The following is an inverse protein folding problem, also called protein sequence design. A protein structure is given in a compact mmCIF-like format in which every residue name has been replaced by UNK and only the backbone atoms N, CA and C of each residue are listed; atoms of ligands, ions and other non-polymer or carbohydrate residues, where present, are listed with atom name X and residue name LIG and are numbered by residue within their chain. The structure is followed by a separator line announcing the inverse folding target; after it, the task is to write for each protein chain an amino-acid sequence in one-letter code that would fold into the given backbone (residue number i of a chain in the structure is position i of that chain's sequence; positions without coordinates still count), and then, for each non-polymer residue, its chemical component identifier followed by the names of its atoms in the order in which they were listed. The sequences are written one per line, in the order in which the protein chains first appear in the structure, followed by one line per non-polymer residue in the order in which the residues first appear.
data_IF_079380729864
#
_entry.id   IF_079380729864
#
_cell.length_a   1.000
_cell.length_b   1.000
_cell.length_c   1.000
_cell.angle_alpha   90.00
_cell.angle_beta   90.00
_cell.angle_gamma   90.00
#
_symmetry.space_group_name_H-M   'P 1'
#
loop_
_entity.id
_entity.type
_entity.pdbx_description
1 polymer ?
#
# COMPACT_ATOMS: atom_id res chain seq x y z
N UNK A 1 -5.45 2.61 -14.18
CA UNK A 1 -5.24 1.58 -13.63
C UNK A 1 -6.36 1.03 -13.28
N UNK A 2 -7.16 1.72 -11.48
CA UNK A 2 -8.32 -0.10 -11.58
C UNK A 2 -9.54 -0.38 -12.14
N UNK A 3 -9.49 1.05 -12.87
CA UNK A 3 -10.49 1.53 -13.73
C UNK A 3 -10.61 0.42 -15.39
N UNK A 4 -9.00 0.29 -15.93
CA UNK A 4 -8.85 -0.87 -16.82
C UNK A 4 -8.76 -1.81 -16.05
N UNK A 5 -8.39 -2.74 -15.07
CA UNK A 5 -8.62 -3.59 -14.26
C UNK A 5 -10.50 -4.06 -14.62
N UNK A 6 -11.17 -3.23 -14.05
CA UNK A 6 -12.87 -3.46 -14.31
C UNK A 6 -13.46 -3.11 -15.66
N UNK A 7 -12.64 -2.49 -16.46
CA UNK A 7 -13.25 -2.92 -17.68
C UNK A 7 -12.75 -4.21 -18.74
N UNK A 8 -11.55 -4.70 -18.22
CA UNK A 8 -10.87 -5.94 -18.19
C UNK A 8 -10.06 -5.91 -19.09
N UNK A 9 -9.40 -4.52 -19.86
CA UNK A 9 -8.55 -4.27 -20.50
C UNK A 9 -6.90 -4.63 -19.64
N UNK A 10 -6.60 -4.85 -18.63
CA UNK A 10 -5.91 -5.34 -17.78
C UNK A 10 -6.10 -6.51 -16.99
N UNK A 11 -5.92 -7.82 -16.83
CA UNK A 11 -5.70 -8.63 -15.32
C UNK A 11 -6.50 -8.34 -14.25
N UNK A 12 -4.91 -7.66 -13.74
CA UNK A 12 -4.50 -7.59 -12.17
C UNK A 12 -3.99 -6.12 -12.12
N UNK A 13 -3.67 -5.32 -11.23
CA UNK A 13 -2.94 -4.84 -10.38
C UNK A 13 -2.49 -4.90 -8.96
N UNK A 14 -1.01 -4.61 -8.66
CA UNK A 14 -0.94 -4.38 -7.41
C UNK A 14 -1.00 -2.87 -6.44
N UNK A 15 -2.11 -2.99 -5.95
CA UNK A 15 -2.32 -1.45 -5.34
C UNK A 15 -1.40 -1.12 -3.86
N UNK A 16 -0.81 -0.30 -3.80
CA UNK A 16 -0.06 0.62 -3.08
C UNK A 16 -0.76 1.49 -2.28
N UNK A 17 -0.13 1.89 -0.62
CA UNK A 17 -0.45 2.88 0.52
C UNK A 17 -0.11 3.66 1.06
N UNK A 18 0.37 4.83 -0.30
CA UNK A 18 1.37 5.46 0.16
C UNK A 18 1.16 6.14 1.43
N UNK A 19 -0.17 6.43 1.96
CA UNK A 19 -0.55 6.87 2.88
C UNK A 19 0.05 6.39 4.31
N UNK A 20 -0.46 4.61 4.39
CA UNK A 20 0.30 3.56 5.48
C UNK A 20 1.47 4.44 5.10
N UNK A 21 2.16 3.89 3.98
CA UNK A 21 3.57 4.19 4.06
C UNK A 21 4.44 5.59 4.58
N UNK A 22 3.52 6.51 4.04
CA UNK A 22 4.34 7.66 5.13
C UNK A 22 4.11 8.12 6.40
N UNK A 23 2.95 7.33 6.63
CA UNK A 23 2.43 7.39 8.36
C UNK A 23 3.98 6.55 9.40
N UNK A 24 3.67 5.01 9.05
CA UNK A 24 4.99 4.32 9.15
C UNK A 24 6.29 4.82 9.13
N UNK A 25 6.82 5.82 8.14
CA UNK A 25 7.85 6.10 7.83
C UNK A 25 8.14 7.52 9.35
N UNK A 26 6.94 8.42 9.35
CA UNK A 26 6.91 9.32 10.01
C UNK A 26 7.53 8.14 11.99
N UNK A 27 6.27 7.40 12.28
CA UNK A 27 6.50 6.59 13.03
C UNK A 27 8.17 5.92 13.36
N UNK A 28 8.74 5.30 12.18
CA UNK A 28 9.54 4.75 12.54
C UNK A 28 10.97 5.93 12.65
N UNK A 29 10.74 7.16 12.24
CA UNK A 29 11.78 8.05 12.49
C UNK A 29 11.46 8.60 14.21
N UNK A 30 10.30 9.06 14.56
CA UNK A 30 10.13 8.79 15.87
C UNK A 30 10.58 8.11 16.49
N UNK A 31 10.98 6.71 16.38
CA UNK A 31 11.20 5.62 17.39
C UNK A 31 12.98 5.97 17.50
N UNK A 32 13.30 5.70 16.09
CA UNK A 32 14.61 6.24 16.07
C UNK A 32 15.39 7.59 16.56
N UNK A 33 14.95 8.45 17.00
CA UNK A 33 15.02 9.82 17.50
C UNK A 33 14.67 9.07 19.09
N UNK A 34 13.85 8.64 19.61
CA UNK A 34 14.16 8.15 21.00
C UNK A 34 15.22 6.96 21.17
N UNK A 35 15.64 6.10 20.55
CA UNK A 35 16.47 5.10 20.37
C UNK A 35 15.97 3.88 20.60
N UNK A 36 14.94 3.78 19.96
CA UNK A 36 14.62 2.31 20.08
C UNK A 36 14.94 1.94 19.06
N UNK A 37 14.29 0.60 19.36
CA UNK A 37 15.13 -0.56 17.74
C UNK A 37 13.98 -0.10 16.50
N UNK A 38 14.42 0.20 15.24
CA UNK A 38 13.90 -0.18 14.18
C UNK A 38 13.77 -1.11 13.52
N UNK A 39 12.98 -1.60 12.79
CA UNK A 39 13.41 -2.58 11.67
C UNK A 39 14.33 -1.91 10.46
N UNK A 40 14.99 -3.01 9.82
CA UNK A 40 15.67 -2.41 8.52
C UNK A 40 14.87 -2.30 7.06
N UNK A 41 13.70 -3.15 7.30
CA UNK A 41 12.66 -3.08 6.17
C UNK A 41 11.09 -3.24 7.05
N UNK A 42 10.49 -2.42 6.41
CA UNK A 42 9.13 -1.79 6.90
C UNK A 42 8.12 -3.09 5.87
N UNK A 43 7.51 -3.58 5.73
CA UNK A 43 6.37 -3.97 5.15
C UNK A 43 4.52 -2.85 5.22
N UNK A 44 4.92 -2.58 4.51
CA UNK A 44 3.66 -1.32 4.01
C UNK A 44 2.79 -1.86 3.74
N UNK A 45 2.15 -3.19 3.49
CA UNK A 45 1.34 -3.55 2.81
C UNK A 45 0.78 -3.55 1.56
N UNK A 46 0.27 -4.40 0.61
CA UNK A 46 -0.04 -4.31 -0.42
C UNK A 46 -1.36 -5.36 -0.61
N UNK A 47 -2.15 -4.95 -1.86
CA UNK A 47 -3.20 -6.00 -2.30
C UNK A 47 -3.24 -6.23 -3.76
N UNK A 48 -3.37 -7.45 -4.41
CA UNK A 48 -3.81 -7.99 -5.32
C UNK A 48 -5.30 -7.27 -5.95
N UNK A 49 -5.25 -6.13 -6.89
CA UNK A 49 -6.54 -5.60 -7.68
C UNK A 49 -6.64 -6.68 -8.60
N UNK A 50 -8.49 -7.47 -8.66
CA UNK A 50 -8.43 -8.56 -9.93
C UNK A 50 -9.92 -7.44 -10.32
N UNK A 51 -10.54 -8.28 -11.24
CA UNK A 51 -12.01 -7.85 -11.61
C UNK A 51 -12.97 -8.02 -10.60
N UNK A 52 -12.45 -9.05 -9.56
CA UNK A 52 -13.62 -9.21 -8.47
C UNK A 52 -13.75 -8.45 -7.19
N UNK A 53 -12.61 -7.67 -7.27
CA UNK A 53 -12.78 -7.13 -6.23
C UNK A 53 -11.96 -5.19 -6.37
N UNK A 54 -11.95 -5.08 -7.68
CA UNK A 54 -11.82 -3.35 -8.33
C UNK A 54 -12.83 -2.42 -7.48
N UNK A 55 -13.87 -2.73 -7.24
CA UNK A 55 -14.83 -1.65 -6.85
C UNK A 55 -14.80 -1.34 -4.86
N UNK A 56 -13.77 -2.31 -4.60
CA UNK A 56 -13.35 -1.47 -3.50
C UNK A 56 -12.28 -0.35 -3.59
N UNK A 57 -11.41 -0.37 -4.40
CA UNK A 57 -10.53 0.70 -5.01
C UNK A 57 -10.61 1.56 -5.70
N UNK A 58 -12.22 2.06 -6.03
CA UNK A 58 -12.52 2.86 -6.81
C UNK A 58 -13.67 4.06 -5.81
N UNK A 59 -14.02 3.27 -4.62
CA UNK A 59 -14.38 4.30 -3.91
C UNK A 59 -13.44 5.72 -3.44
#
# INVERSE_FOLDING_TARGET
AVRAVKSGAISAVIAQYPANMGKQAVEAAIKAIQGEPVAKVIDTGTALVTKENADEFLK
#
